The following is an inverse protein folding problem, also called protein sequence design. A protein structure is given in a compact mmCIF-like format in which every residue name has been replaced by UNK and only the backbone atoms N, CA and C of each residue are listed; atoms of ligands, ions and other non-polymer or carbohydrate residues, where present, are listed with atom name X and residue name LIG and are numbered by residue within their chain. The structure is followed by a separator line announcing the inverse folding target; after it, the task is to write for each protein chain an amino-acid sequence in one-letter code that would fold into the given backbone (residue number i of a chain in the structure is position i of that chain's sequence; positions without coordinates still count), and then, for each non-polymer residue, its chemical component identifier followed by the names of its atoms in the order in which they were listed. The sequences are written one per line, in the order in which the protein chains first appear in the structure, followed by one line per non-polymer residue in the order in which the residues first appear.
data_IF_397276641366
#
_entry.id   IF_397276641366
#
_cell.length_a   1.000
_cell.length_b   1.000
_cell.length_c   1.000
_cell.angle_alpha   90.00
_cell.angle_beta   90.00
_cell.angle_gamma   90.00
#
_symmetry.space_group_name_H-M   'P 1'
#
loop_
_entity.id
_entity.type
_entity.pdbx_description
1 polymer ?
#
# COMPACT_ATOMS: atom_id res chain seq x y z
N UNK A 1 -7.86 1.61 4.84
CA UNK A 1 -9.16 1.62 3.97
C UNK A 1 -8.79 0.50 2.97
N UNK A 2 -9.92 -0.39 2.34
CA UNK A 2 -9.95 -1.14 1.34
C UNK A 2 -10.52 -0.47 0.10
N UNK A 3 -9.69 -1.23 -0.83
CA UNK A 3 -10.35 -1.04 -2.59
C UNK A 3 -10.11 -1.88 -3.22
N UNK A 4 -10.91 -2.56 -3.90
CA UNK A 4 -11.16 -4.02 -4.77
C UNK A 4 -11.36 -3.58 -6.36
N UNK A 5 -10.42 -4.29 -6.72
CA UNK A 5 -10.05 -3.69 -8.28
C UNK A 5 -10.39 -5.86 -9.40
N UNK A 6 -11.41 -5.33 -9.76
CA UNK A 6 -11.40 -6.65 -10.84
C UNK A 6 -10.30 -6.48 -12.01
N UNK A 7 -9.20 -7.23 -12.02
CA UNK A 7 -8.16 -7.39 -12.65
C UNK A 7 -8.26 -8.75 -13.48
N UNK A 8 -7.70 -9.00 -15.06
CA UNK A 8 -7.53 -10.06 -15.29
C UNK A 8 -6.37 -10.32 -16.00
N UNK A 9 -5.48 -10.95 -15.54
CA UNK A 9 -4.46 -11.70 -15.50
C UNK A 9 -4.50 -13.02 -16.57
N UNK A 10 -3.42 -12.53 -17.85
CA UNK A 10 -3.54 -13.61 -18.64
C UNK A 10 -4.82 -14.30 -19.29
N UNK A 11 -6.03 -13.69 -19.27
CA UNK A 11 -7.46 -14.02 -19.56
C UNK A 11 -7.97 -14.25 -18.41
N UNK A 12 -6.93 -14.59 -17.62
CA UNK A 12 -7.77 -14.96 -16.06
C UNK A 12 -8.94 -13.82 -14.89
N UNK A 13 -10.07 -13.55 -15.28
CA UNK A 13 -10.31 -12.57 -14.23
C UNK A 13 -10.02 -13.45 -12.67
N UNK A 14 -9.79 -11.90 -12.13
CA UNK A 14 -9.12 -11.91 -10.50
C UNK A 14 -9.56 -10.55 -9.97
N UNK A 15 -9.62 -11.21 -8.60
CA UNK A 15 -10.21 -9.67 -7.47
C UNK A 15 -8.82 -9.17 -7.02
N UNK A 16 -8.57 -8.79 -6.64
CA UNK A 16 -8.09 -8.05 -6.02
C UNK A 16 -8.26 -6.93 -4.97
N UNK A 17 -7.69 -7.10 -3.47
CA UNK A 17 -7.66 -6.43 -2.48
C UNK A 17 -6.76 -5.33 -2.54
N UNK A 18 -7.05 -4.09 -2.48
CA UNK A 18 -5.79 -2.84 -2.06
C UNK A 18 -6.15 -2.91 -0.26
N UNK A 19 -5.05 -2.27 0.10
CA UNK A 19 -5.63 -1.90 1.56
C UNK A 19 -4.82 -1.15 2.11
N UNK A 20 -4.88 0.10 2.45
CA UNK A 20 -4.12 1.04 2.95
C UNK A 20 -4.62 1.58 4.61
N UNK A 21 -3.04 1.64 5.36
CA UNK A 21 -3.05 1.15 6.78
C UNK A 21 -2.51 2.13 7.69
N UNK A 22 -3.04 2.82 8.02
CA UNK A 22 -2.09 3.67 9.34
C UNK A 22 -2.77 3.49 10.55
N UNK A 23 -1.36 3.08 11.12
CA UNK A 23 -1.37 2.39 12.83
C UNK A 23 -0.94 3.59 14.02
N UNK A 24 -1.63 4.56 14.64
CA UNK A 24 -0.98 5.93 15.29
C UNK A 24 0.14 5.08 16.33
N UNK A 25 0.90 5.92 16.65
CA UNK A 25 1.65 5.37 18.09
C UNK A 25 0.88 6.03 18.77
N UNK A 26 0.62 5.45 20.30
CA UNK A 26 0.56 3.92 20.39
C UNK A 26 -0.37 3.24 20.13
N UNK A 27 0.05 1.96 19.35
CA UNK A 27 -0.94 1.04 19.08
C UNK A 27 -1.50 0.21 19.94
N UNK A 28 -2.53 -0.08 20.45
CA UNK A 28 -3.37 -0.74 21.14
C UNK A 28 -3.49 -1.94 20.77
N UNK A 29 -3.50 -3.35 21.22
CA UNK A 29 -3.24 -4.75 21.26
C UNK A 29 -4.70 -4.67 20.50
N UNK A 30 -6.08 -4.22 21.06
CA UNK A 30 -7.65 -4.56 20.99
C UNK A 30 -7.65 -3.48 19.22
N UNK A 31 -6.78 -2.25 18.98
CA UNK A 31 -7.36 -1.86 17.88
C UNK A 31 -6.71 -2.82 16.46
N UNK A 32 -5.42 -3.42 17.21
CA UNK A 32 -4.52 -4.22 16.03
C UNK A 32 -5.49 -5.32 15.80
N UNK A 33 -5.81 -6.41 17.05
CA UNK A 33 -6.56 -7.12 16.64
C UNK A 33 -8.06 -7.43 15.96
N UNK A 34 -8.72 -5.93 16.35
CA UNK A 34 -9.91 -5.82 15.35
C UNK A 34 -9.66 -5.84 14.17
N UNK A 35 -8.74 -4.97 13.51
CA UNK A 35 -8.15 -4.67 12.15
C UNK A 35 -7.36 -5.97 11.66
N UNK A 36 -6.84 -7.00 12.72
CA UNK A 36 -6.50 -8.32 11.42
C UNK A 36 -7.66 -9.12 11.82
N UNK A 37 -8.22 -9.05 12.37
CA UNK A 37 -9.80 -10.03 12.23
C UNK A 37 -10.91 -9.45 11.24
N UNK A 38 -11.11 -8.30 10.76
CA UNK A 38 -11.53 -7.53 9.95
C UNK A 38 -11.10 -7.85 8.62
N UNK A 39 -9.48 -7.64 8.47
CA UNK A 39 -8.65 -7.82 7.40
C UNK A 39 -8.62 -9.87 6.78
N UNK A 40 -8.38 -10.45 7.74
CA UNK A 40 -8.42 -11.78 7.71
C UNK A 40 -9.75 -12.29 6.97
N UNK A 41 -10.97 -11.49 7.38
CA UNK A 41 -12.33 -11.65 6.52
C UNK A 41 -12.59 -11.14 5.13
N UNK A 42 -11.82 -9.86 4.88
CA UNK A 42 -11.33 -9.46 3.97
C UNK A 42 -10.96 -10.70 2.57
N UNK A 43 -9.28 -10.60 3.14
CA UNK A 43 -8.58 -12.01 2.26
C UNK A 43 -9.45 -13.07 2.29
N UNK A 44 -10.38 -13.47 2.84
CA UNK A 44 -10.81 -14.79 2.32
C UNK A 44 -12.09 -14.71 1.43
N UNK A 45 -11.82 -13.52 0.79
CA UNK A 45 -12.93 -13.24 -0.21
C UNK A 45 -12.06 -12.94 -1.75
N UNK A 46 -11.26 -12.62 -1.86
CA UNK A 46 -10.31 -12.32 -2.69
C UNK A 46 -9.08 -13.33 -2.87
N UNK A 47 -8.87 -13.35 -4.73
CA UNK A 47 -7.42 -14.19 -4.41
C UNK A 47 -6.21 -13.33 -4.53
N UNK A 48 -5.61 -12.46 -4.56
CA UNK A 48 -4.72 -11.56 -4.29
C UNK A 48 -5.38 -10.23 -3.56
N UNK A 49 -4.10 -10.36 -2.77
CA UNK A 49 -4.16 -8.68 -1.87
C UNK A 49 -2.97 -8.16 -1.38
N UNK A 50 -3.14 -6.71 -1.68
CA UNK A 50 -2.18 -5.95 -1.04
C UNK A 50 -2.47 -5.07 0.24
N UNK A 51 -1.65 -4.98 1.76
CA UNK A 51 -2.14 -4.06 2.78
C UNK A 51 -0.96 -3.30 2.33
N UNK A 52 -0.30 -1.82 2.66
CA UNK A 52 -0.09 -1.16 2.72
C UNK A 52 -0.21 -0.22 3.76
N UNK A 53 1.18 -0.05 4.10
CA UNK A 53 0.86 1.36 5.28
C UNK A 53 2.21 1.39 6.44
N UNK A 54 1.83 2.64 7.39
CA UNK A 54 2.85 2.70 8.78
C UNK A 54 1.78 2.07 9.95
N UNK A 55 2.62 1.15 9.97
CA UNK A 55 2.27 0.05 11.55
C UNK A 55 2.89 0.83 12.46
N UNK A 56 4.14 1.56 12.77
CA UNK A 56 4.32 2.12 13.77
C UNK A 56 4.99 1.11 14.81
N UNK A 57 5.35 0.10 14.28
CA UNK A 57 5.90 -1.62 15.24
C UNK A 57 7.10 -1.59 14.98
N UNK A 58 8.15 0.16 15.75
CA UNK A 58 9.59 -0.23 15.46
C UNK A 58 10.31 -1.36 16.13
N UNK A 59 9.87 -2.37 17.15
CA UNK A 59 10.32 -3.03 18.08
C UNK A 59 10.20 -4.52 17.06
N UNK A 60 9.65 -4.64 15.73
CA UNK A 60 9.93 -5.69 14.86
C UNK A 60 11.19 -5.15 14.27
N UNK A 61 12.12 -6.26 14.00
CA UNK A 61 12.95 -5.92 13.26
C UNK A 61 12.69 -7.06 12.02
N UNK A 62 13.15 -6.04 10.81
CA UNK A 62 13.15 -7.14 9.54
C UNK A 62 14.16 -7.50 8.85
N UNK A 63 14.76 -8.63 8.61
CA UNK A 63 15.91 -9.06 7.88
C UNK A 63 15.27 -10.00 6.96
N UNK A 64 16.36 -9.76 5.65
CA UNK A 64 16.19 -10.48 4.45
C UNK A 64 16.87 -11.87 4.66
N UNK A 65 16.37 -12.69 3.69
CA UNK A 65 17.10 -14.06 3.77
C UNK A 65 17.50 -14.85 2.35
N UNK A 66 18.68 -14.88 1.98
CA UNK A 66 18.82 -14.45 0.37
C UNK A 66 18.13 -15.36 -0.21
N UNK A 67 17.51 -16.53 0.21
CA UNK A 67 16.85 -17.11 -0.47
C UNK A 67 15.35 -17.30 -0.92
N UNK A 68 14.97 -15.76 -0.60
CA UNK A 68 13.27 -15.66 -0.59
C UNK A 68 13.49 -13.42 -0.95
N UNK A 69 12.13 -13.07 -1.66
CA UNK A 69 12.09 -11.96 -1.84
C UNK A 69 10.78 -11.01 -0.51
N UNK A 70 10.51 -12.04 0.40
CA UNK A 70 10.42 -11.80 1.57
C UNK A 70 11.30 -11.38 2.56
N UNK A 71 10.89 -10.58 3.41
CA UNK A 71 11.48 -10.63 4.69
C UNK A 71 11.05 -11.28 5.58
N UNK A 72 11.72 -11.76 6.71
CA UNK A 72 11.67 -12.34 7.95
C UNK A 72 11.79 -11.27 9.24
N UNK A 73 10.37 -11.74 10.27
CA UNK A 73 10.45 -10.82 10.80
C UNK A 73 11.38 -11.31 12.40
N UNK A 74 11.86 -10.63 13.57
CA UNK A 74 12.66 -10.86 14.86
C UNK A 74 12.31 -10.00 15.80
N UNK A 75 12.45 -10.31 16.91
CA UNK A 75 12.45 -9.18 17.96
C UNK A 75 10.66 -8.97 18.11
N UNK A 76 9.95 -9.87 18.18
CA UNK A 76 8.59 -9.79 18.06
C UNK A 76 7.96 -10.28 19.67
N UNK A 77 8.62 -10.84 20.28
CA UNK A 77 8.32 -11.06 21.78
C UNK A 77 7.20 -10.34 22.88
N UNK A 78 6.54 -9.95 21.71
CA UNK A 78 5.13 -9.30 22.75
C UNK A 78 3.42 -9.45 22.18
N UNK A 79 2.57 -9.50 22.95
CA UNK A 79 1.27 -9.22 22.15
C UNK A 79 1.22 -8.91 21.05
N UNK A 80 1.49 -6.99 21.18
CA UNK A 80 1.21 -6.95 19.48
C UNK A 80 2.15 -7.73 18.14
N UNK A 81 3.12 -8.04 18.96
CA UNK A 81 3.97 -8.55 17.81
C UNK A 81 3.51 -10.43 17.43
N UNK A 82 3.27 -10.97 18.44
CA UNK A 82 2.31 -12.37 17.64
C UNK A 82 1.13 -12.11 17.39
N UNK A 83 0.75 -11.17 17.29
CA UNK A 83 -1.12 -11.18 16.47
C UNK A 83 -0.36 -10.69 15.17
N UNK A 84 0.30 -9.71 14.81
CA UNK A 84 1.13 -9.28 13.79
C UNK A 84 1.16 -10.80 12.48
N UNK A 85 2.69 -11.60 13.47
CA UNK A 85 3.13 -12.73 13.01
C UNK A 85 2.36 -13.66 12.34
N UNK A 86 1.07 -14.01 13.36
CA UNK A 86 0.23 -14.92 13.13
C UNK A 86 -0.88 -14.86 12.01
N UNK A 87 -1.13 -13.23 12.01
CA UNK A 87 -1.91 -12.86 11.14
C UNK A 87 -1.38 -13.01 9.82
N UNK A 88 -0.07 -12.58 9.49
CA UNK A 88 0.78 -12.70 8.01
C UNK A 88 0.74 -14.58 7.99
N UNK A 89 0.82 -14.91 8.68
CA UNK A 89 1.33 -16.28 8.66
C UNK A 89 0.07 -17.26 8.23
N UNK A 90 -1.04 -16.62 9.05
CA UNK A 90 -2.45 -17.67 9.32
C UNK A 90 -2.74 -17.16 7.25
N UNK A 91 -2.89 -16.14 6.40
CA UNK A 91 -2.92 -15.52 5.54
C UNK A 91 -2.05 -15.56 4.60
N UNK A 92 -1.08 -16.26 4.42
CA UNK A 92 -0.02 -16.43 3.54
C UNK A 92 0.60 -15.15 3.23
N UNK A 93 0.56 -14.29 3.85
CA UNK A 93 1.22 -13.10 3.49
C UNK A 93 3.16 -13.07 3.51
N UNK A 94 3.65 -12.67 2.70
CA UNK A 94 4.88 -12.12 2.80
C UNK A 94 5.26 -10.53 2.75
N UNK A 95 6.25 -10.19 3.63
CA UNK A 95 6.71 -8.92 3.71
C UNK A 95 7.68 -8.38 2.86
N UNK A 96 7.40 -7.25 2.22
CA UNK A 96 8.46 -7.11 1.12
C UNK A 96 9.19 -5.89 1.01
N UNK A 97 8.58 -5.10 1.96
CA UNK A 97 9.02 -3.33 1.62
C UNK A 97 10.93 -3.70 2.51
N UNK A 98 11.88 -3.13 2.14
CA UNK A 98 13.43 -3.16 2.57
C UNK A 98 13.71 -2.08 2.35
N UNK A 99 12.49 -0.88 2.82
CA UNK A 99 12.92 0.62 2.64
C UNK A 99 13.09 0.57 4.02
N UNK A 100 14.19 0.95 4.62
CA UNK A 100 14.60 1.60 6.07
C UNK A 100 14.56 3.06 6.16
N UNK A 101 13.89 3.61 7.26
CA UNK A 101 14.18 5.18 7.60
C UNK A 101 15.78 5.11 8.19
N UNK A 102 15.99 6.35 8.38
CA UNK A 102 17.26 7.29 8.86
C UNK A 102 17.89 6.60 9.85
N UNK A 103 17.11 6.08 10.89
CA UNK A 103 17.37 5.29 12.19
C UNK A 103 17.47 3.78 11.68
N UNK A 104 17.35 2.97 10.61
CA UNK A 104 17.36 1.39 9.82
C UNK A 104 16.59 1.25 10.96
N UNK A 105 15.45 1.54 11.06
CA UNK A 105 13.61 1.06 11.25
C UNK A 105 12.63 0.91 10.27
N UNK A 106 11.89 0.00 9.92
CA UNK A 106 11.23 -0.45 9.02
C UNK A 106 9.64 -0.19 10.02
N UNK A 107 8.69 0.75 9.00
CA UNK A 107 7.72 1.26 9.57
C UNK A 107 6.54 1.17 8.90
N UNK A 108 7.08 1.57 7.55
CA UNK A 108 6.00 1.14 6.67
C UNK A 108 5.97 -0.80 6.58
N UNK A 109 4.94 -0.96 6.28
CA UNK A 109 5.17 -2.50 5.75
C UNK A 109 4.31 -2.52 4.59
N UNK A 110 4.87 -3.59 3.69
CA UNK A 110 4.16 -3.95 2.40
C UNK A 110 4.00 -5.38 2.35
N UNK A 111 2.31 -5.82 2.68
CA UNK A 111 1.95 -6.91 3.28
C UNK A 111 1.36 -8.18 2.02
N UNK A 112 1.48 -8.79 1.31
CA UNK A 112 0.68 -9.51 -0.07
C UNK A 112 0.91 -11.52 0.16
N UNK A 113 -0.27 -11.92 -0.36
CA UNK A 113 0.02 -13.43 -0.83
C UNK A 113 0.29 -13.19 -2.25
N UNK A 114 0.45 -11.92 -3.32
CA UNK A 114 1.08 -11.57 -4.46
C UNK A 114 3.03 -12.12 -4.52
N UNK A 115 3.42 -13.38 -5.33
CA UNK A 115 5.20 -13.28 -5.23
C UNK A 115 5.29 -12.08 -6.08
N UNK A 116 6.97 -12.13 -6.32
CA UNK A 116 7.80 -11.21 -6.91
C UNK A 116 7.41 -9.54 -7.11
N UNK A 117 6.55 -9.17 -6.14
CA UNK A 117 6.59 -7.68 -6.04
C UNK A 117 7.68 -6.81 -5.64
N UNK A 118 8.21 -6.04 -7.07
CA UNK A 118 8.92 -4.96 -7.58
C UNK A 118 8.15 -3.82 -6.83
N UNK A 119 9.76 -3.55 -5.76
CA UNK A 119 9.55 -2.22 -4.93
C UNK A 119 10.18 -1.09 -5.23
N UNK A 120 9.91 -0.18 -5.32
CA UNK A 120 11.16 0.95 -6.13
C UNK A 120 10.82 2.23 -5.05
N UNK A 121 11.88 3.09 -4.62
CA UNK A 121 11.40 4.00 -3.94
C UNK A 121 10.76 4.85 -4.77
N UNK A 122 9.49 6.07 -3.88
CA UNK A 122 9.11 6.92 -4.87
C UNK A 122 10.09 7.91 -4.73
N UNK A 123 10.61 8.88 -5.85
CA UNK A 123 10.80 9.99 -6.05
C UNK A 123 10.79 10.97 -5.05
N UNK A 124 11.63 11.13 -4.32
CA UNK A 124 11.82 12.46 -3.41
C UNK A 124 11.09 13.41 -3.45
N UNK A 125 9.41 13.55 -2.77
CA UNK A 125 8.89 14.85 -2.73
C UNK A 125 9.77 16.09 -2.47
N UNK A 126 10.63 15.87 -2.31
CA UNK A 126 11.63 17.31 -1.64
C UNK A 126 12.93 16.68 -2.14
N UNK A 127 13.51 17.30 -3.64
CA UNK A 127 14.82 17.72 -3.32
C UNK A 127 15.54 17.60 -2.23
N UNK A 128 16.34 16.84 -1.84
CA UNK A 128 17.02 17.68 -0.74
C UNK A 128 18.45 18.63 -0.68
N UNK A 129 17.67 19.80 -0.26
CA UNK A 129 18.80 20.55 0.01
C UNK A 129 18.58 21.97 0.73
N UNK A 130 18.90 21.75 2.29
CA UNK A 130 18.41 22.71 3.42
C UNK A 130 18.52 24.44 3.34
N UNK A 131 16.84 24.20 2.71
CA UNK A 131 15.93 25.32 3.00
C UNK A 131 14.20 24.85 3.14
N UNK A 132 13.57 23.81 4.01
CA UNK A 132 12.30 23.95 4.22
C UNK A 132 12.37 25.21 4.33
N UNK A 133 11.50 25.98 3.28
CA UNK A 133 10.38 27.24 3.70
C UNK A 133 9.42 27.27 3.05
N UNK A 134 8.42 26.65 3.23
CA UNK A 134 7.26 27.06 2.89
C UNK A 134 6.39 25.46 2.77
N UNK A 135 5.10 25.15 3.69
CA UNK A 135 4.27 23.94 3.42
C UNK A 135 3.63 24.29 1.70
N UNK A 136 3.67 25.25 1.34
CA UNK A 136 3.32 25.96 0.15
C UNK A 136 4.07 24.81 -0.97
N UNK A 137 5.61 25.13 -0.82
CA UNK A 137 6.40 24.45 -1.87
C UNK A 137 6.00 22.66 -1.84
N UNK A 138 5.82 22.12 -0.74
CA UNK A 138 5.90 21.23 0.05
C UNK A 138 4.16 20.39 -1.06
N UNK A 139 3.24 21.29 -0.77
CA UNK A 139 1.97 20.55 -1.62
C UNK A 139 2.11 21.26 -2.76
N UNK A 140 2.50 21.88 -3.51
CA UNK A 140 3.15 22.38 -4.90
C UNK A 140 3.79 21.10 -5.36
N UNK A 141 5.06 20.35 -4.93
CA UNK A 141 5.94 19.29 -5.61
C UNK A 141 4.79 18.13 -5.62
N UNK A 142 3.94 17.92 -4.49
CA UNK A 142 2.72 16.85 -4.13
C UNK A 142 1.82 16.86 -5.23
N UNK A 143 1.43 18.06 -5.76
CA UNK A 143 0.60 18.28 -7.17
C UNK A 143 1.34 17.90 -8.00
N UNK A 144 2.34 18.41 -8.19
CA UNK A 144 3.28 17.79 -9.07
C UNK A 144 3.00 17.04 -10.07
N UNK A 145 3.67 15.79 -8.92
CA UNK A 145 3.92 14.15 -8.69
C UNK A 145 2.93 13.59 -9.38
N UNK A 146 1.33 13.89 -8.19
CA UNK A 146 0.19 13.55 -8.45
C UNK A 146 -0.13 13.51 -10.05
N UNK A 147 -0.54 14.79 -10.57
CA UNK A 147 -0.88 14.91 -11.81
C UNK A 147 0.41 14.79 -13.33
N UNK A 148 1.39 14.25 -12.61
CA UNK A 148 2.29 14.02 -13.82
C UNK A 148 1.96 12.33 -14.03
N UNK A 149 1.87 11.83 -12.61
CA UNK A 149 1.05 10.41 -13.18
C UNK A 149 -0.28 10.32 -13.18
N UNK A 150 -1.13 10.94 -12.91
CA UNK A 150 -2.51 11.06 -13.18
C UNK A 150 -2.46 11.34 -14.91
N UNK A 151 -1.39 11.92 -15.58
CA UNK A 151 -1.36 12.02 -17.26
C UNK A 151 -0.88 11.21 -17.90
N UNK A 152 0.19 10.44 -17.37
CA UNK A 152 0.52 9.13 -17.52
C UNK A 152 0.12 8.15 -17.44
N UNK A 153 -0.51 8.00 -16.53
CA UNK A 153 -1.56 6.32 -16.02
C UNK A 153 -3.11 6.31 -16.37
N UNK A 154 -3.77 7.59 -16.47
CA UNK A 154 -5.15 7.66 -16.39
C UNK A 154 -5.53 7.67 -18.56
N UNK A 155 -6.58 7.01 -18.53
CA UNK A 155 -6.85 6.78 -19.84
C UNK A 155 -7.90 8.16 -19.96
N UNK A 156 -7.46 9.31 -20.50
CA UNK A 156 -7.94 10.77 -21.06
C UNK A 156 -9.57 10.36 -21.87
N UNK A 157 -10.51 10.11 -21.35
CA UNK A 157 -11.40 10.65 -22.01
C UNK A 157 -11.51 11.85 -23.13
N UNK A 158 -12.26 11.27 -24.19
CA UNK A 158 -12.31 12.48 -25.21
C UNK A 158 -13.54 13.17 -24.86
N UNK A 159 -13.38 14.40 -24.50
CA UNK A 159 -14.95 15.04 -24.31
C UNK A 159 -16.17 14.94 -25.17
N UNK A 160 -16.95 14.18 -24.83
CA UNK A 160 -17.65 13.90 -26.56
C UNK A 160 -18.54 15.34 -26.80
N UNK A 161 -18.04 16.07 -27.48
CA UNK A 161 -18.86 17.27 -28.06
C UNK A 161 -19.42 16.70 -28.91
N UNK A 162 -21.25 16.85 -28.57
CA UNK A 162 -22.31 16.56 -29.69
C UNK A 162 -22.90 17.76 -29.90
N UNK A 163 -23.24 18.53 -30.63
CA UNK A 163 -24.05 19.04 -31.32
C UNK A 163 -24.94 19.49 -30.50
N UNK A 164 -25.62 18.65 -30.33
CA UNK A 164 -27.07 17.36 -29.42
C UNK A 164 -26.78 16.78 -28.44
N UNK A 165 -27.47 17.07 -27.36
CA UNK A 165 -27.74 16.53 -26.19
C UNK A 165 -27.85 14.89 -26.33
N UNK A 166 -27.35 13.88 -25.43
CA UNK A 166 -27.37 12.50 -25.81
C UNK A 166 -28.75 11.88 -25.92
N UNK A 167 -29.69 12.82 -25.86
CA UNK A 167 -31.06 12.38 -26.18
C UNK A 167 -31.55 12.95 -27.56
N UNK A 168 -30.90 13.85 -28.43
CA UNK A 168 -31.61 14.59 -29.39
C UNK A 168 -31.38 13.09 -30.48
N UNK A 169 -31.96 12.90 -31.31
CA UNK A 169 -32.62 11.85 -32.27
C UNK A 169 -32.88 13.08 -33.59
N UNK A 170 -32.42 13.10 -34.83
CA UNK A 170 -32.75 13.83 -36.03
C UNK A 170 -33.89 13.16 -36.77
N UNK A 171 -35.19 13.81 -37.10
CA UNK A 171 -35.72 13.75 -38.07
C UNK A 171 -35.49 13.50 -39.31
#
# INVERSE_FOLDING_TARGET
MWVTIDITVNSIPKKLALCAVYLPPPSKLETLNQFLENSTDVLNHFDDAIIIGDFNMRFIKWSKVDSTSQLTPSNYNCGLGYSLIDFISVNALGQFNNLYNSDNVLLDLILSNIDDIKITPAPPLIVSDKSILNVNEMVAAFYKILKNYIESHVPKRKPYFSKHPPWFIPN
#
